data_IF_116594862685
#
_entry.id   IF_116594862685
#
_cell.length_a   1.000
_cell.length_b   1.000
_cell.length_c   1.000
_cell.angle_alpha   90.00
_cell.angle_beta   90.00
_cell.angle_gamma   90.00
#
_symmetry.space_group_name_H-M   'P 1'
#
loop_
_entity.id
_entity.type
_entity.pdbx_description
1 polymer ?
#
# COMPACT_ATOMS: atom_id res chain seq x y z
N UNK A 1 25.44 12.91 -8.54
CA UNK A 1 24.68 13.65 -7.17
C UNK A 1 25.19 13.27 -5.76
N UNK A 2 25.33 14.03 -5.23
CA UNK A 2 25.75 13.94 -3.74
C UNK A 2 24.07 13.24 -2.95
N UNK A 3 24.33 11.70 -2.29
CA UNK A 3 23.35 11.15 -1.87
C UNK A 3 23.30 11.75 -0.82
N UNK A 4 22.57 12.71 0.12
CA UNK A 4 21.96 12.74 1.12
C UNK A 4 21.63 11.54 2.20
N UNK A 5 22.59 11.88 2.98
CA UNK A 5 22.28 10.69 4.18
C UNK A 5 20.95 10.89 5.02
N UNK A 6 20.75 12.37 4.97
CA UNK A 6 19.68 12.28 5.75
C UNK A 6 18.54 11.98 5.56
N UNK A 7 17.35 11.20 6.41
CA UNK A 7 15.77 10.97 6.27
C UNK A 7 15.43 11.76 4.96
N UNK A 8 15.04 10.94 3.97
CA UNK A 8 13.77 11.71 3.26
C UNK A 8 13.19 13.15 4.23
N UNK A 9 13.12 14.18 3.81
CA UNK A 9 12.53 15.00 4.83
C UNK A 9 12.97 15.88 5.60
N UNK A 10 13.81 14.97 5.82
CA UNK A 10 15.04 15.85 7.44
C UNK A 10 15.43 16.35 7.29
N UNK A 11 16.39 17.56 7.81
CA UNK A 11 17.03 18.79 7.49
C UNK A 11 17.74 19.17 8.59
N UNK A 12 18.62 20.04 8.48
CA UNK A 12 19.10 20.53 9.67
C UNK A 12 19.09 22.29 9.23
N UNK A 13 18.43 22.96 9.85
CA UNK A 13 17.91 24.36 9.94
C UNK A 13 19.07 25.19 11.15
N UNK A 14 19.45 26.24 10.42
CA UNK A 14 20.29 27.22 11.34
C UNK A 14 19.27 28.67 11.16
N UNK A 15 19.38 29.20 12.57
CA UNK A 15 18.85 30.28 11.99
C UNK A 15 19.88 31.10 12.90
N UNK A 16 19.99 32.45 11.89
CA UNK A 16 21.03 33.53 12.74
C UNK A 16 21.01 33.67 14.44
N UNK A 17 22.01 33.66 14.68
CA UNK A 17 22.30 33.52 16.46
C UNK A 17 21.76 32.28 17.00
N UNK A 18 20.82 32.02 16.42
CA UNK A 18 20.06 30.89 17.11
C UNK A 18 21.22 29.07 16.96
N UNK A 19 20.31 28.42 18.31
CA UNK A 19 20.89 27.11 17.80
C UNK A 19 20.34 26.16 17.11
N UNK A 20 21.59 25.14 16.59
CA UNK A 20 20.71 24.24 15.12
C UNK A 20 19.69 23.82 15.81
N UNK A 21 18.69 23.17 14.97
CA UNK A 21 17.74 22.14 15.14
C UNK A 21 17.75 21.05 13.71
N UNK A 22 17.15 19.95 14.19
CA UNK A 22 16.75 19.20 12.95
C UNK A 22 15.45 19.12 12.81
N UNK A 23 14.81 19.26 12.16
CA UNK A 23 13.55 19.10 11.54
C UNK A 23 13.57 17.52 10.89
N UNK A 24 12.52 17.10 11.83
CA UNK A 24 12.41 15.64 11.12
C UNK A 24 11.95 15.30 9.81
N UNK A 25 11.64 13.97 9.53
CA UNK A 25 11.30 13.57 8.44
C UNK A 25 9.04 14.11 8.72
N UNK A 26 9.06 13.75 10.10
CA UNK A 26 7.46 14.30 10.66
C UNK A 26 6.91 15.55 10.38
N UNK A 27 8.08 16.66 10.70
CA UNK A 27 8.25 17.75 10.00
C UNK A 27 8.68 18.90 11.64
N UNK A 28 8.58 17.53 12.68
CA UNK A 28 9.04 18.06 14.17
C UNK A 28 10.38 19.12 14.07
N UNK A 29 10.44 19.99 15.40
CA UNK A 29 11.70 20.96 15.45
C UNK A 29 12.42 19.84 16.72
N UNK A 30 13.98 19.10 16.36
CA UNK A 30 14.67 19.43 17.54
C UNK A 30 15.83 20.07 17.61
N UNK A 31 15.97 20.05 18.96
CA UNK A 31 16.94 20.85 19.29
C UNK A 31 18.34 20.02 18.80
N UNK A 32 19.14 20.74 17.89
CA UNK A 32 20.49 19.85 18.08
C UNK A 32 21.65 20.55 18.54
N UNK A 33 22.16 19.69 19.64
CA UNK A 33 23.47 19.97 20.36
C UNK A 33 24.16 18.77 19.51
N UNK A 34 25.29 19.66 18.78
CA UNK A 34 26.75 18.76 18.54
C UNK A 34 27.28 18.72 19.48
N UNK A 35 27.56 19.40 20.60
CA UNK A 35 28.66 19.33 21.77
C UNK A 35 29.42 20.19 21.15
N UNK A 36 31.06 19.24 20.67
CA UNK A 36 32.46 19.59 20.16
C UNK A 36 32.31 19.54 18.81
N UNK A 37 31.29 18.85 17.90
CA UNK A 37 31.38 18.30 16.39
C UNK A 37 31.08 19.80 15.53
N UNK A 38 32.15 20.39 14.93
CA UNK A 38 31.66 21.35 13.61
C UNK A 38 30.19 21.21 12.83
N UNK A 39 29.62 21.72 13.53
CA UNK A 39 28.34 22.01 12.65
C UNK A 39 28.20 21.59 10.75
N UNK A 40 29.53 22.60 10.66
CA UNK A 40 29.66 22.82 8.93
C UNK A 40 29.98 21.72 8.44
N UNK A 41 30.89 20.90 9.18
CA UNK A 41 31.12 19.73 8.71
C UNK A 41 30.43 18.34 8.97
N UNK A 42 29.89 18.64 10.55
CA UNK A 42 28.24 17.43 10.23
C UNK A 42 27.07 18.17 9.07
N UNK A 43 27.19 19.12 8.51
CA UNK A 43 26.27 19.00 7.24
C UNK A 43 26.97 18.59 6.26
N UNK A 44 28.01 19.07 5.80
CA UNK A 44 28.76 18.59 5.18
C UNK A 44 28.49 16.66 4.70
N UNK A 45 28.91 16.07 5.75
CA UNK A 45 29.22 14.98 5.53
C UNK A 45 27.26 14.58 5.53
N UNK A 46 26.82 14.66 6.81
CA UNK A 46 25.24 14.06 6.38
C UNK A 46 24.20 14.87 4.62
N UNK A 47 24.69 15.76 4.55
CA UNK A 47 23.85 16.24 3.24
C UNK A 47 24.63 15.96 1.75
N UNK A 48 26.09 16.31 2.10
CA UNK A 48 27.35 16.76 0.96
C UNK A 48 27.91 14.76 0.66
N UNK A 49 27.52 14.46 1.88
CA UNK A 49 27.94 12.88 1.38
C UNK A 49 29.64 12.68 1.83
N UNK A 50 30.21 13.89 2.34
CA UNK A 50 31.39 13.59 2.63
C UNK A 50 31.63 12.83 3.53
N UNK A 51 33.26 12.04 3.61
CA UNK A 51 33.17 11.33 4.75
C UNK A 51 33.38 12.25 6.12
N UNK A 52 33.27 11.65 7.22
CA UNK A 52 33.21 11.84 8.69
C UNK A 52 35.30 12.50 8.62
N UNK A 53 35.49 13.93 9.20
CA UNK A 53 36.73 14.31 9.13
C UNK A 53 37.23 14.14 10.65
N UNK A 54 36.45 13.59 11.66
CA UNK A 54 36.74 13.58 12.40
C UNK A 54 35.81 12.82 13.56
N UNK A 55 35.92 11.52 15.19
CA UNK A 55 35.23 10.85 15.73
C UNK A 55 34.55 11.65 16.41
N UNK A 56 34.10 12.88 16.46
CA UNK A 56 32.96 13.87 16.71
C UNK A 56 31.97 13.70 16.12
N UNK A 57 32.01 14.18 14.88
CA UNK A 57 31.30 14.33 13.56
C UNK A 57 30.36 13.10 13.41
N UNK A 58 31.34 12.06 13.37
CA UNK A 58 31.11 10.51 13.13
C UNK A 58 29.95 9.79 14.20
N UNK A 59 30.58 9.97 15.25
CA UNK A 59 29.25 10.11 16.55
C UNK A 59 28.13 10.86 16.51
N UNK A 60 27.84 11.83 16.14
CA UNK A 60 27.24 12.85 15.93
C UNK A 60 26.40 12.44 14.55
N UNK A 61 27.04 11.70 13.81
CA UNK A 61 26.13 11.47 12.40
C UNK A 61 25.87 9.87 12.45
N UNK A 62 26.33 9.21 13.36
CA UNK A 62 25.63 7.63 13.90
C UNK A 62 24.48 7.82 14.82
N UNK A 63 24.16 8.93 15.77
CA UNK A 63 22.91 9.44 16.62
C UNK A 63 21.80 9.74 15.39
N UNK A 64 22.12 10.43 14.39
CA UNK A 64 21.17 10.43 13.43
C UNK A 64 20.20 9.04 13.27
N UNK A 65 21.66 8.31 12.78
CA UNK A 65 20.94 7.14 11.98
C UNK A 65 20.37 6.67 12.95
N UNK A 66 21.09 6.28 14.21
CA UNK A 66 19.87 5.27 15.55
C UNK A 66 18.94 6.05 15.76
N UNK A 67 18.50 7.62 15.82
CA UNK A 67 17.42 7.75 15.95
C UNK A 67 16.43 7.70 14.84
N UNK A 68 16.84 7.32 13.52
CA UNK A 68 15.98 7.51 12.11
C UNK A 68 16.10 8.65 11.35
N UNK A 69 17.19 9.84 11.76
CA UNK A 69 17.09 10.58 11.29
C UNK A 69 18.22 10.54 10.14
N UNK A 70 18.96 9.64 9.64
CA UNK A 70 19.90 9.84 8.57
C UNK A 70 19.88 8.32 8.52
N UNK A 71 19.51 8.05 7.02
CA UNK A 71 19.66 6.76 6.21
C UNK A 71 21.04 6.54 5.39
N UNK A 72 21.73 5.47 5.67
CA UNK A 72 22.95 5.02 5.24
C UNK A 72 22.04 4.96 3.26
N UNK A 73 22.93 5.43 2.35
CA UNK A 73 22.81 5.57 1.44
C UNK A 73 23.22 4.54 0.43
N UNK A 74 21.78 3.68 0.16
CA UNK A 74 22.05 2.06 -0.88
C UNK A 74 21.86 2.68 -2.26
N UNK A 75 23.02 1.69 -2.59
CA UNK A 75 23.65 1.31 -4.14
C UNK A 75 22.25 1.77 -4.72
N UNK A 76 21.88 2.78 -5.74
CA UNK A 76 20.66 3.13 -6.58
C UNK A 76 21.06 2.39 -7.75
N UNK A 77 20.72 1.07 -7.95
CA UNK A 77 20.38 0.39 -9.13
C UNK A 77 18.90 0.02 -9.28
N UNK A 78 17.92 0.70 -9.82
CA UNK A 78 16.91 0.48 -10.01
C UNK A 78 15.45 0.87 -8.88
N UNK A 79 14.67 1.07 -9.30
CA UNK A 79 13.36 1.51 -8.08
C UNK A 79 12.97 0.57 -7.41
N UNK A 80 12.05 0.39 -6.59
CA UNK A 80 11.68 -0.59 -5.56
C UNK A 80 11.18 -1.61 -5.86
N UNK A 81 10.28 -1.65 -7.29
CA UNK A 81 9.61 -3.04 -8.05
C UNK A 81 10.62 -3.18 -9.09
N UNK A 82 11.75 -2.80 -9.26
CA UNK A 82 12.59 -3.38 -10.23
C UNK A 82 12.84 -5.38 -10.07
N UNK A 83 12.67 -5.70 -11.56
CA UNK A 83 12.09 -7.48 -11.26
C UNK A 83 10.74 -7.46 -10.73
N UNK A 84 10.03 -7.29 -10.52
CA UNK A 84 8.39 -7.11 -10.54
C UNK A 84 7.71 -7.54 -11.20
N UNK A 85 7.04 -8.18 -11.43
CA UNK A 85 5.59 -8.32 -12.46
C UNK A 85 4.79 -7.82 -11.91
N UNK A 86 3.65 -6.88 -12.15
CA UNK A 86 2.65 -6.69 -12.50
C UNK A 86 1.04 -6.95 -13.19
N UNK A 87 0.84 -7.65 -13.10
CA UNK A 87 -0.49 -7.77 -13.89
C UNK A 87 -1.62 -7.39 -13.79
N UNK A 88 -2.24 -6.44 -14.56
CA UNK A 88 -3.76 -5.54 -14.82
C UNK A 88 -4.84 -6.20 -15.07
N UNK A 89 -6.39 -6.41 -14.48
CA UNK A 89 -7.28 -6.47 -15.04
C UNK A 89 -8.53 -5.53 -14.25
N UNK A 90 -9.22 -5.25 -14.91
CA UNK A 90 -10.45 -4.36 -14.54
C UNK A 90 -10.29 -3.12 -15.80
N UNK A 91 -10.96 -1.90 -15.44
CA UNK A 91 -11.11 -0.84 -16.23
C UNK A 91 -9.89 0.25 -16.41
N UNK A 92 -9.92 0.37 -17.78
CA UNK A 92 -8.68 0.79 -18.32
C UNK A 92 -8.38 2.51 -17.81
N UNK A 93 -9.19 3.23 -17.28
CA UNK A 93 -9.90 4.53 -16.53
C UNK A 93 -8.60 3.92 -15.27
N UNK A 94 -9.00 3.03 -14.59
CA UNK A 94 -7.86 2.77 -13.14
C UNK A 94 -6.78 2.30 -13.70
N UNK A 95 -6.47 1.26 -14.48
CA UNK A 95 -5.41 0.26 -14.61
C UNK A 95 -4.18 1.30 -15.19
N UNK A 96 -4.65 1.99 -16.17
CA UNK A 96 -3.89 2.82 -17.13
C UNK A 96 -2.61 3.57 -16.22
N UNK A 97 -3.25 4.83 -15.00
CA UNK A 97 -2.30 5.64 -14.45
C UNK A 97 -1.62 4.56 -13.25
N UNK A 98 -2.21 3.34 -12.75
CA UNK A 98 -1.24 2.49 -12.31
C UNK A 98 -0.14 1.85 -13.25
N UNK A 99 -0.21 1.08 -14.38
CA UNK A 99 0.58 0.49 -14.91
C UNK A 99 1.85 2.14 -15.50
N UNK A 100 1.67 3.26 -15.23
CA UNK A 100 2.34 4.15 -15.49
C UNK A 100 3.42 4.81 -13.86
N UNK A 101 2.66 4.19 -12.93
CA UNK A 101 3.22 4.67 -11.80
C UNK A 101 3.69 3.36 -11.46
N UNK A 102 3.54 2.33 -11.76
CA UNK A 102 4.54 0.89 -11.33
C UNK A 102 5.96 1.06 -12.31
N UNK A 103 6.05 1.32 -13.56
CA UNK A 103 6.57 1.30 -14.65
C UNK A 103 8.09 2.16 -13.97
N UNK A 104 7.23 3.65 -13.51
CA UNK A 104 8.19 4.45 -13.14
C UNK A 104 8.99 4.00 -11.93
N UNK A 105 8.35 3.14 -11.12
CA UNK A 105 9.16 2.58 -9.76
C UNK A 105 9.93 1.47 -9.75
N UNK A 106 10.07 0.80 -11.72
CA UNK A 106 10.82 -0.35 -12.37
C UNK A 106 9.85 -1.75 -12.11
N UNK A 107 8.59 -1.47 -12.19
CA UNK A 107 7.92 -2.89 -12.45
C UNK A 107 8.27 -3.52 -14.34
N UNK A 108 7.63 -4.74 -14.48
CA UNK A 108 7.44 -4.49 -15.82
C UNK A 108 5.35 -4.86 -15.34
N UNK A 109 4.93 -4.18 -16.08
CA UNK A 109 3.05 -4.15 -16.43
C UNK A 109 2.54 -4.78 -17.59
N UNK A 110 1.81 -5.74 -17.32
CA UNK A 110 0.97 -6.81 -18.35
C UNK A 110 -0.61 -6.56 -18.43
N UNK A 111 -0.93 -6.42 -19.16
CA UNK A 111 -2.72 -6.50 -19.24
C UNK A 111 -2.79 -8.17 -19.49
N UNK A 112 -3.77 -9.13 -18.23
CA UNK A 112 -3.92 -10.35 -17.76
C UNK A 112 -5.30 -10.53 -18.24
N UNK A 113 -5.89 -11.77 -18.33
CA UNK A 113 -7.19 -12.11 -18.69
C UNK A 113 -7.31 -13.09 -17.03
N UNK A 114 -8.93 -13.43 -17.12
CA UNK A 114 -9.04 -13.95 -15.78
C UNK A 114 -8.33 -15.69 -16.09
N UNK A 115 -8.45 -15.89 -16.84
CA UNK A 115 -8.33 -17.43 -17.36
C UNK A 115 -6.69 -17.95 -17.00
N UNK A 116 -5.88 -16.58 -17.34
CA UNK A 116 -4.02 -16.55 -17.18
C UNK A 116 -4.25 -16.35 -15.71
N UNK A 117 -5.32 -15.95 -14.54
CA UNK A 117 -5.44 -15.74 -12.87
C UNK A 117 -5.34 -17.15 -12.85
N UNK A 118 -6.57 -17.86 -13.04
CA UNK A 118 -6.67 -19.20 -13.10
C UNK A 118 -5.89 -20.16 -12.69
N UNK A 119 -4.80 -19.98 -13.73
CA UNK A 119 -3.71 -20.69 -14.32
C UNK A 119 -2.70 -20.84 -13.04
N UNK A 120 -2.49 -19.10 -12.50
CA UNK A 120 -1.78 -18.73 -11.49
C UNK A 120 -2.47 -19.19 -10.07
N UNK A 121 -3.78 -19.16 -10.07
CA UNK A 121 -4.24 -20.06 -9.06
C UNK A 121 -4.13 -21.08 -8.56
N UNK A 122 -3.92 -22.11 -9.57
CA UNK A 122 -3.81 -23.74 -10.10
C UNK A 122 -2.17 -23.65 -9.42
N UNK A 123 -1.77 -22.96 -9.95
CA UNK A 123 0.16 -22.96 -9.31
C UNK A 123 1.14 -23.31 -10.60
N UNK A 124 0.21 -22.70 -11.89
CA UNK A 124 0.68 -22.91 -13.16
C UNK A 124 1.73 -21.58 -13.42
N UNK A 125 2.75 -21.16 -13.29
CA UNK A 125 3.70 -19.93 -13.55
C UNK A 125 3.47 -18.81 -12.75
N UNK A 126 3.62 -19.77 -11.43
CA UNK A 126 3.31 -18.76 -10.35
C UNK A 126 4.33 -18.43 -10.16
N UNK A 127 4.95 -17.14 -8.97
CA UNK A 127 6.18 -16.50 -8.79
C UNK A 127 5.93 -15.62 -7.55
N UNK A 128 6.87 -16.06 -6.54
CA UNK A 128 6.58 -14.56 -5.72
C UNK A 128 7.45 -13.09 -5.84
N UNK A 129 8.10 -12.87 -7.13
CA UNK A 129 7.90 -11.62 -7.69
C UNK A 129 6.76 -11.00 -8.64
N UNK A 130 5.50 -11.70 -8.86
CA UNK A 130 4.46 -11.19 -9.40
C UNK A 130 3.53 -10.62 -8.46
N UNK A 131 2.57 -9.92 -8.77
CA UNK A 131 1.28 -9.37 -8.21
C UNK A 131 0.05 -9.16 -9.14
N UNK A 132 -0.76 -9.77 -8.71
CA UNK A 132 -1.94 -9.32 -9.45
C UNK A 132 -3.13 -8.01 -9.18
N UNK A 133 -3.56 -7.14 -10.12
CA UNK A 133 -3.84 -6.43 -9.52
C UNK A 133 -5.52 -5.84 -9.92
N UNK A 134 -6.22 -6.20 -9.50
CA UNK A 134 -7.92 -6.09 -10.32
C UNK A 134 -8.55 -4.53 -9.88
N UNK A 135 -8.89 -3.81 -10.74
CA UNK A 135 -9.05 -2.42 -10.98
C UNK A 135 -11.10 -2.17 -11.15
N UNK A 136 -11.74 -2.54 -10.19
CA UNK A 136 -13.03 -2.45 -10.95
C UNK A 136 -13.92 -0.75 -10.92
N UNK A 137 -14.36 -0.34 -12.42
CA UNK A 137 -15.19 0.38 -11.73
C UNK A 137 -16.58 0.73 -11.55
N UNK A 138 -16.99 -0.70 -10.69
CA UNK A 138 -18.22 -1.44 -10.15
C UNK A 138 -18.06 -2.40 -9.04
N UNK A 139 -19.48 -2.99 -8.65
CA UNK A 139 -19.13 -4.12 -7.61
C UNK A 139 -18.27 -5.04 -7.99
N UNK A 140 -17.68 -5.10 -7.03
CA UNK A 140 -17.05 -6.69 -7.53
C UNK A 140 -17.95 -7.94 -7.32
N UNK A 141 -18.06 -8.62 -9.32
CA UNK A 141 -19.36 -9.69 -9.25
C UNK A 141 -18.90 -10.72 -8.41
N UNK A 142 -19.57 -11.68 -7.61
CA UNK A 142 -19.89 -12.70 -6.95
C UNK A 142 -18.68 -13.80 -7.64
N UNK A 143 -18.01 -14.82 -7.10
CA UNK A 143 -16.67 -15.16 -7.11
C UNK A 143 -15.60 -15.08 -8.16
N UNK A 144 -15.95 -13.80 -8.76
CA UNK A 144 -14.63 -13.16 -9.31
C UNK A 144 -13.23 -13.15 -8.39
N UNK A 145 -13.05 -13.42 -7.18
CA UNK A 145 -12.20 -13.27 -6.64
C UNK A 145 -11.97 -14.24 -5.70
N UNK A 146 -12.84 -15.29 -5.66
CA UNK A 146 -13.05 -16.72 -5.20
C UNK A 146 -11.31 -17.55 -5.45
N UNK A 147 -11.02 -17.47 -7.00
CA UNK A 147 -9.65 -18.10 -7.84
C UNK A 147 -8.42 -17.30 -7.29
N UNK A 148 -8.78 -15.79 -6.74
CA UNK A 148 -7.93 -14.87 -6.39
C UNK A 148 -7.27 -15.05 -5.49
N UNK A 149 -8.38 -15.41 -4.34
CA UNK A 149 -7.88 -16.01 -2.86
C UNK A 149 -7.43 -16.66 -2.43
N UNK A 150 -6.62 -17.90 -3.66
CA UNK A 150 -5.82 -18.95 -4.26
C UNK A 150 -4.05 -18.50 -4.30
N UNK A 151 -4.15 -17.39 -4.90
CA UNK A 151 -2.61 -17.02 -5.29
C UNK A 151 -1.89 -16.82 -4.54
N UNK A 152 -1.97 -16.09 -3.04
CA UNK A 152 -0.92 -15.71 -2.49
C UNK A 152 -0.23 -17.27 -1.52
N UNK A 153 -0.99 -18.96 -1.87
CA UNK A 153 -0.54 -19.91 -1.01
C UNK A 153 0.47 -20.32 -2.58
N UNK A 154 0.49 -19.50 -3.91
CA UNK A 154 1.18 -20.25 -4.56
C UNK A 154 1.97 -19.14 -4.80
N UNK A 155 2.43 -18.20 -3.64
CA UNK A 155 3.32 -17.03 -4.16
C UNK A 155 3.04 -15.88 -4.66
N UNK A 156 1.92 -15.61 -5.60
CA UNK A 156 1.79 -14.71 -6.18
C UNK A 156 1.10 -14.14 -5.12
N UNK A 157 1.04 -12.91 -5.45
CA UNK A 157 0.43 -11.59 -4.45
C UNK A 157 -0.61 -10.90 -5.24
N UNK A 158 -1.70 -10.31 -4.32
CA UNK A 158 -2.36 -9.45 -5.16
C UNK A 158 -2.91 -8.48 -4.54
N UNK A 159 -3.67 -6.88 -5.53
CA UNK A 159 -4.09 -6.11 -4.44
C UNK A 159 -5.32 -5.87 -5.45
N UNK A 160 -6.40 -5.11 -4.93
CA UNK A 160 -7.93 -5.00 -5.46
C UNK A 160 -8.59 -3.67 -5.74
N UNK A 161 -9.10 -2.62 -6.55
CA UNK A 161 -10.04 -1.98 -6.08
C UNK A 161 -11.08 -2.08 -6.85
N UNK A 162 -12.48 -1.34 -6.23
CA UNK A 162 -13.69 -1.65 -7.03
C UNK A 162 -14.41 -0.52 -6.43
N UNK A 163 -15.04 -0.04 -6.90
CA UNK A 163 -16.23 1.09 -7.11
C UNK A 163 -17.48 0.77 -6.54
N UNK A 164 -17.98 1.33 -5.64
CA UNK A 164 -19.11 1.32 -4.84
C UNK A 164 -20.20 2.30 -4.66
N UNK A 165 -21.19 3.26 -5.56
CA UNK A 165 -21.79 4.20 -5.47
C UNK A 165 -20.62 5.55 -5.84
N UNK A 166 -20.45 6.67 -5.17
CA UNK A 166 -19.63 7.84 -5.17
C UNK A 166 -18.12 7.16 -4.36
N UNK A 167 -17.97 5.69 -4.16
CA UNK A 167 -17.08 5.47 -3.24
C UNK A 167 -16.10 4.59 -4.23
N UNK A 168 -14.48 4.77 -4.10
CA UNK A 168 -13.59 3.52 -4.29
C UNK A 168 -13.14 3.05 -3.18
N UNK A 169 -13.16 1.62 -3.22
CA UNK A 169 -12.47 1.24 -2.14
C UNK A 169 -11.38 0.31 -2.56
N UNK A 170 -9.80 0.48 -2.03
CA UNK A 170 -8.72 -0.61 -2.03
C UNK A 170 -9.09 -1.08 -0.75
N UNK A 171 -8.53 -2.77 -1.38
CA UNK A 171 -8.95 -3.35 -0.13
C UNK A 171 -7.27 -4.53 0.32
N UNK A 172 -7.24 -5.02 1.45
CA UNK A 172 -5.81 -5.08 1.47
C UNK A 172 -5.26 -5.64 0.53
N UNK A 173 -4.13 -6.00 0.46
CA UNK A 173 -2.55 -6.35 -0.18
C UNK A 173 -2.88 -7.70 0.59
N UNK A 174 -2.62 -8.91 0.11
CA UNK A 174 -2.52 -10.21 0.37
C UNK A 174 -1.03 -11.26 -0.61
N UNK A 175 0.15 -11.42 0.34
CA UNK A 175 0.60 -11.98 -0.51
C UNK A 175 1.49 -13.24 0.32
N UNK A 176 0.91 -13.55 1.07
CA UNK A 176 0.83 -15.22 2.57
C UNK A 176 -0.29 -15.30 2.61
N UNK A 177 -0.32 -16.94 2.42
CA UNK A 177 -1.89 -17.36 3.51
C UNK A 177 -1.64 -16.87 4.97
N UNK A 178 -2.91 -16.12 4.98
CA UNK A 178 -3.75 -15.96 6.24
C UNK A 178 -3.54 -14.89 6.48
N UNK A 179 -3.29 -13.71 5.20
CA UNK A 179 -4.01 -12.62 4.93
C UNK A 179 -5.11 -12.33 5.00
N UNK A 180 -5.97 -10.68 4.50
CA UNK A 180 -7.16 -10.40 4.55
C UNK A 180 -7.58 -11.30 3.27
N UNK A 181 -8.66 -11.52 3.10
CA UNK A 181 -9.39 -12.29 1.87
C UNK A 181 -10.14 -10.94 1.33
N UNK A 182 -10.91 -10.86 0.18
CA UNK A 182 -12.28 -10.27 0.22
C UNK A 182 -13.24 -10.78 0.92
N UNK A 183 -13.56 -11.88 1.25
CA UNK A 183 -13.91 -12.56 1.65
C UNK A 183 -14.05 -12.17 3.10
N UNK A 184 -12.72 -11.83 3.80
CA UNK A 184 -13.00 -11.11 5.54
C UNK A 184 -13.69 -10.13 5.17
N UNK A 185 -13.08 -9.19 4.18
CA UNK A 185 -13.54 -7.65 3.85
C UNK A 185 -14.78 -7.51 3.76
N UNK A 186 -15.88 -8.54 3.13
CA UNK A 186 -17.29 -8.83 2.65
C UNK A 186 -18.13 -8.99 4.60
N UNK A 187 -17.34 -10.41 4.78
CA UNK A 187 -17.74 -10.23 5.78
C UNK A 187 -17.72 -9.25 6.98
N UNK A 188 -16.84 -8.48 7.46
CA UNK A 188 -16.96 -7.70 8.24
C UNK A 188 -17.39 -6.62 8.29
N UNK A 189 -17.10 -5.88 6.79
CA UNK A 189 -18.56 -4.94 6.29
C UNK A 189 -19.93 -5.17 6.48
N UNK A 190 -20.72 -6.48 6.12
CA UNK A 190 -22.28 -6.92 6.86
C UNK A 190 -22.06 -7.39 8.01
N UNK A 191 -21.03 -7.51 8.99
CA UNK A 191 -21.01 -7.65 10.42
C UNK A 191 -21.49 -5.67 10.79
N UNK A 192 -20.67 -5.30 10.53
CA UNK A 192 -20.60 -3.63 10.83
C UNK A 192 -22.12 -2.61 10.16
N UNK A 193 -22.68 -2.85 9.51
CA UNK A 193 -23.76 -2.59 8.90
C UNK A 193 -25.37 -2.94 9.18
N UNK A 194 -26.11 -2.11 9.81
CA UNK A 194 -27.80 -2.64 10.44
C UNK A 194 -28.77 -2.93 8.58
N UNK A 195 -27.86 -3.15 7.59
CA UNK A 195 -28.68 -3.46 6.35
C UNK A 195 -27.49 -3.95 5.90
N UNK A 196 -27.46 -5.32 6.32
CA UNK A 196 -26.53 -6.30 5.91
C UNK A 196 -27.60 -7.43 5.11
N UNK A 197 -28.63 -7.63 5.23
CA UNK A 197 -29.20 -8.11 3.81
C UNK A 197 -29.25 -7.10 2.32
N UNK A 198 -29.54 -5.66 2.85
CA UNK A 198 -29.57 -5.51 1.52
C UNK A 198 -28.17 -5.08 0.99
N UNK A 199 -27.24 -5.10 1.94
CA UNK A 199 -25.52 -4.89 0.97
C UNK A 199 -25.48 -6.30 0.53
N UNK A 200 -25.75 -7.36 1.32
CA UNK A 200 -25.48 -8.47 0.43
C UNK A 200 -26.28 -9.05 -1.10
N UNK A 201 -27.34 -8.42 -0.76
CA UNK A 201 -28.42 -8.18 -2.23
C UNK A 201 -27.54 -7.27 -3.22
N UNK A 202 -26.95 -6.57 -2.62
CA UNK A 202 -26.72 -5.60 -3.38
C UNK A 202 -24.64 -6.00 -4.32
N UNK A 203 -24.66 -6.65 -3.76
CA UNK A 203 -23.00 -7.18 -4.39
C UNK A 203 -23.89 -9.28 -5.05
N UNK A 204 -24.53 -9.30 -4.83
CA UNK A 204 -25.33 -10.24 -5.25
C UNK A 204 -25.71 -9.84 -6.60
N UNK A 205 -25.77 -8.45 -7.33
CA UNK A 205 -26.09 -7.81 -8.16
C UNK A 205 -27.42 -7.39 -8.36
N UNK A 206 -28.09 -7.94 -7.13
CA UNK A 206 -29.90 -7.30 -6.90
C UNK A 206 -29.92 -5.89 -6.69
N UNK A 207 -29.03 -4.87 -7.90
CA UNK A 207 -28.77 -3.68 -7.50
C UNK A 207 -29.31 -2.52 -9.50
N UNK A 208 -30.34 -1.66 -9.48
CA UNK A 208 -30.19 -0.79 -10.57
C UNK A 208 -28.71 -0.63 -11.49
N UNK A 209 -28.54 -1.04 -12.57
CA UNK A 209 -27.48 -0.79 -13.31
C UNK A 209 -26.87 0.70 -13.24
N UNK A 210 -27.52 1.89 -12.69
CA UNK A 210 -26.77 2.93 -12.23
C UNK A 210 -25.81 2.59 -11.29
N UNK A 211 -24.75 2.42 -11.12
CA UNK A 211 -23.51 2.75 -10.13
C UNK A 211 -23.14 3.98 -9.68
N UNK A 212 -23.64 5.12 -9.77
CA UNK A 212 -23.22 6.58 -9.36
C UNK A 212 -21.55 6.85 -10.33
N UNK A 213 -21.32 8.00 -10.77
CA UNK A 213 -20.34 8.60 -10.96
C UNK A 213 -19.29 7.92 -11.34
N UNK A 214 -18.67 7.48 -12.64
CA UNK A 214 -17.24 7.25 -13.04
C UNK A 214 -15.88 7.84 -12.63
N UNK A 215 -15.28 7.38 -12.30
CA UNK A 215 -14.17 8.11 -11.76
C UNK A 215 -13.63 9.29 -12.56
N UNK A 216 -13.25 10.72 -12.60
CA UNK A 216 -12.43 11.33 -13.31
C UNK A 216 -11.25 10.65 -13.31
N UNK A 217 -10.26 11.56 -13.92
CA UNK A 217 -8.63 11.37 -14.10
C UNK A 217 -7.99 11.41 -12.69
N UNK A 218 -8.28 12.74 -11.88
CA UNK A 218 -7.98 13.09 -10.56
C UNK A 218 -8.58 11.85 -9.81
N UNK A 219 -9.37 11.46 -9.72
CA UNK A 219 -9.41 9.98 -8.81
C UNK A 219 -9.19 8.89 -9.54
N UNK A 220 -8.95 8.41 -10.32
CA UNK A 220 -8.42 7.17 -10.87
C UNK A 220 -6.56 7.13 -10.70
N UNK A 221 -6.11 9.08 -10.51
CA UNK A 221 -4.60 8.63 -10.09
C UNK A 221 -4.47 8.94 -8.92
N UNK A 222 -4.99 9.32 -7.93
CA UNK A 222 -4.98 9.16 -6.59
C UNK A 222 -5.00 8.14 -6.30
N UNK A 223 -5.93 6.77 -6.84
CA UNK A 223 -6.08 5.33 -6.32
C UNK A 223 -5.30 4.54 -7.08
N UNK A 224 -4.42 4.85 -8.08
CA UNK A 224 -3.15 4.31 -8.30
C UNK A 224 -2.06 4.99 -7.73
N UNK A 225 -1.97 6.00 -7.18
CA UNK A 225 -0.90 6.79 -6.55
C UNK A 225 -0.99 5.51 -5.52
N UNK A 226 -1.93 5.34 -4.57
CA UNK A 226 -2.63 4.44 -3.52
C UNK A 226 -2.22 3.27 -3.56
N UNK A 227 -2.46 2.63 -4.66
CA UNK A 227 -2.20 0.97 -5.10
C UNK A 227 -0.76 1.25 -5.27
N UNK A 228 -0.14 1.75 -6.04
CA UNK A 228 0.98 1.80 -6.30
C UNK A 228 1.94 1.67 -4.50
N UNK A 229 1.58 2.98 -3.99
CA UNK A 229 2.51 3.29 -2.33
C UNK A 229 2.30 1.32 -2.13
N UNK A 230 1.07 0.75 -1.85
CA UNK A 230 1.01 -0.90 -1.00
C UNK A 230 2.01 -1.88 -2.26
N UNK A 231 2.16 -1.57 -3.32
CA UNK A 231 2.93 -2.39 -4.11
C UNK A 231 4.51 -2.37 -3.63
N UNK A 232 4.84 -0.90 -3.56
CA UNK A 232 6.63 -0.59 -3.05
C UNK A 232 6.43 -0.95 -1.59
N UNK A 233 5.92 -0.79 -0.86
CA UNK A 233 5.79 -1.32 0.70
C UNK A 233 5.67 -3.38 0.73
N UNK A 234 4.75 -3.30 -0.92
CA UNK A 234 5.34 -5.30 -0.76
C UNK A 234 6.55 -5.46 -1.20
N UNK A 235 7.21 -4.93 -2.24
CA UNK A 235 8.41 -5.19 -2.53
C UNK A 235 9.57 -5.12 -1.58
N UNK A 236 9.61 -3.59 -0.95
CA UNK A 236 10.51 -3.22 -0.11
C UNK A 236 9.75 -3.32 1.62
N UNK A 237 9.64 -3.86 2.34
CA UNK A 237 9.15 -3.63 3.90
C UNK A 237 9.97 -3.08 4.57
N UNK A 238 9.66 -1.56 4.72
CA UNK A 238 10.54 -0.53 5.72
C UNK A 238 9.83 -0.46 7.08
N UNK A 239 10.14 0.24 7.84
CA UNK A 239 9.65 0.40 9.19
C UNK A 239 8.40 1.25 8.65
N UNK A 240 7.24 0.80 8.21
CA UNK A 240 5.97 2.10 8.21
C UNK A 240 5.24 2.62 9.30
N UNK A 241 5.53 3.76 9.05
CA UNK A 241 4.22 4.69 9.85
C UNK A 241 2.87 4.52 9.82
N UNK A 242 2.44 3.88 9.93
CA UNK A 242 1.18 3.37 9.99
C UNK A 242 0.39 1.80 9.63
N UNK A 243 -0.60 1.95 9.22
CA UNK A 243 -1.02 0.96 8.89
C UNK A 243 -1.09 0.16 8.31
N UNK A 244 -0.25 -1.54 7.59
CA UNK A 244 0.57 -2.21 7.14
C UNK A 244 -0.44 -2.68 5.63
N UNK A 245 0.02 -2.27 4.86
CA UNK A 245 -0.67 -2.40 3.55
C UNK A 245 -1.41 -3.76 3.25
N UNK A 246 -1.04 -4.60 3.98
CA UNK A 246 -1.79 -6.15 4.82
C UNK A 246 -2.92 -5.92 5.13
N UNK A 247 -3.22 -4.83 5.34
CA UNK A 247 -4.47 -4.65 6.67
C UNK A 247 -5.64 -3.86 6.69
N UNK A 248 -4.92 -2.81 5.58
CA UNK A 248 -5.47 -1.49 5.25
C UNK A 248 -6.37 -1.54 4.57
N UNK A 249 -8.13 -1.58 4.56
CA UNK A 249 -8.68 -1.38 3.51
C UNK A 249 -8.79 0.29 3.60
N UNK A 250 -8.87 0.65 2.50
CA UNK A 250 -9.30 2.36 1.56
C UNK A 250 -10.79 2.85 1.61
N UNK A 251 -11.14 3.50 2.20
CA UNK A 251 -12.13 4.22 0.86
C UNK A 251 -11.98 5.65 0.80
N UNK A 252 -12.42 6.37 -0.80
CA UNK A 252 -12.14 7.48 -1.62
C UNK A 252 -13.45 7.42 -1.85
N UNK A 253 -13.48 8.89 -1.17
CA UNK A 253 -14.58 9.29 -1.97
C UNK A 253 -14.71 10.08 -3.23
N UNK A 254 -15.14 9.96 -4.18
CA UNK A 254 -15.23 10.39 -5.30
C UNK A 254 -15.58 11.79 -5.66
N UNK A 255 -15.95 12.62 -4.73
CA UNK A 255 -16.98 13.72 -4.69
C UNK A 255 -15.79 14.91 -4.64
N UNK A 256 -14.57 14.47 -3.21
CA UNK A 256 -13.99 15.17 -2.71
C UNK A 256 -12.40 14.75 -2.53
N UNK A 257 -12.03 13.31 -2.95
CA UNK A 257 -11.40 12.67 -3.14
C UNK A 257 -10.50 12.71 -1.56
N UNK A 258 -11.30 12.60 -0.27
CA UNK A 258 -11.33 12.49 0.91
C UNK A 258 -11.05 10.41 1.03
N UNK A 259 -10.05 10.37 1.64
CA UNK A 259 -8.88 8.91 1.76
C UNK A 259 -9.24 9.13 3.40
N UNK A 260 -10.31 7.76 3.67
CA UNK A 260 -10.42 7.18 5.01
C UNK A 260 -9.43 5.62 5.08
N UNK A 261 -8.96 5.22 5.83
CA UNK A 261 -8.02 4.39 6.28
C UNK A 261 -8.55 3.70 7.44
N UNK A 262 -8.72 2.05 6.86
CA UNK A 262 -9.64 1.44 8.29
C UNK A 262 -8.61 0.16 8.41
N UNK A 263 -8.60 -0.60 9.77
CA UNK A 263 -7.93 -1.44 9.65
C UNK A 263 -8.63 -2.90 9.86
N UNK A 264 -8.35 -3.76 9.34
CA UNK A 264 -9.13 -5.25 9.23
C UNK A 264 -8.16 -6.37 9.46
N UNK A 265 -8.84 -7.22 10.23
CA UNK A 265 -8.48 -8.16 10.52
C UNK A 265 -9.13 -9.36 9.71
N UNK A 266 -8.58 -10.53 9.47
CA UNK A 266 -8.79 -11.80 9.07
C UNK A 266 -10.22 -12.34 10.19
N UNK A 267 -10.66 -13.23 9.46
CA UNK A 267 -12.30 -13.52 10.44
C UNK A 267 -11.59 -15.05 10.25
N UNK A 268 -11.38 -15.43 11.80
CA UNK A 268 -11.21 -16.67 12.00
C UNK A 268 -12.73 -17.74 11.78
N UNK A 269 -12.02 -18.83 11.11
CA UNK A 269 -13.19 -20.02 10.94
C UNK A 269 -13.59 -20.22 12.32
N UNK A 270 -15.33 -20.35 11.68
CA UNK A 270 -16.07 -20.44 12.13
C UNK A 270 -16.81 -21.69 12.31
N UNK A 271 -17.58 -22.22 13.31
CA UNK A 271 -18.11 -23.76 13.16
C UNK A 271 -19.91 -23.49 12.60
N UNK A 272 -19.41 -23.93 12.24
CA UNK A 272 -21.27 -24.04 11.33
C UNK A 272 -22.33 -24.41 12.43
N UNK A 273 -23.43 -23.33 12.20
CA UNK A 273 -24.64 -23.16 13.61
C UNK A 273 -25.16 -24.54 12.86
N UNK A 274 -25.49 -24.93 14.22
CA UNK A 274 -26.22 -26.28 13.82
C UNK A 274 -27.56 -26.09 13.51
N UNK A 275 -27.79 -26.96 12.12
CA UNK A 275 -28.84 -27.35 11.70
C UNK A 275 -30.30 -26.86 12.15
N UNK A 276 -31.05 -26.21 12.08
CA UNK A 276 -32.12 -26.19 12.80
C UNK A 276 -33.08 -27.23 12.38
N UNK A 277 -32.89 -27.85 13.53
CA UNK A 277 -33.36 -29.37 13.74
C UNK A 277 -35.45 -29.04 12.68
N UNK A 278 -35.55 -29.75 12.47
CA UNK A 278 -36.88 -30.17 11.71
C UNK A 278 -37.44 -30.49 13.10
N UNK A 279 -38.72 -29.07 14.18
CA UNK A 279 -39.30 -29.50 15.07
C UNK A 279 -40.09 -30.61 15.00
N UNK A 280 -40.87 -31.72 15.84
CA UNK A 280 -41.72 -32.48 15.63
C UNK A 280 -42.87 -31.67 15.41
N UNK A 281 -43.67 -32.37 14.29
CA UNK A 281 -44.70 -31.69 13.85
C UNK A 281 -45.88 -32.27 14.80
#
# INVERSE_FOLDING_TARGET
MTSSRLAPGAGIVTVPGGRPAVRTAEGEFLHLDTGTADLAALTRHLVGGEAAPDAEVARVAAAFEREGHAVRPAPEEGGPLTGRTVLLLGDARLTGPLARYAVAEGARTRHATPEHVGRLADGEGADASTVVVWCLDEPAPPALWDAADRLPAHGTAWLRCHREGAHLWTEPLAAAPGDVTSAHVRLRRLAATSAHRQLAAYWAGHRTPDNGPHPGEAAAALVAALLTADLLAWAAPGPGSGLPARRRLRRVDLRDLTVTEHPVLPVPPVAPLPARGSGPA
#
